data_IF_245146718278
#
_entry.id   IF_245146718278
#
_cell.length_a   1.000
_cell.length_b   1.000
_cell.length_c   1.000
_cell.angle_alpha   90.00
_cell.angle_beta   90.00
_cell.angle_gamma   90.00
#
_symmetry.space_group_name_H-M   'P 1'
#
loop_
_entity.id
_entity.type
_entity.pdbx_description
1 polymer ?
#
# COMPACT_ATOMS: atom_id res chain seq x y z
N UNK A 1 15.61 12.33 -9.83
CA UNK A 1 15.52 11.47 -8.46
C UNK A 1 15.83 10.39 -9.57
N UNK A 2 16.95 8.89 -8.99
CA UNK A 2 17.09 7.66 -9.52
C UNK A 2 17.77 6.56 -8.34
N UNK A 3 17.07 5.77 -8.52
CA UNK A 3 17.66 4.76 -7.96
C UNK A 3 17.10 3.52 -7.91
N UNK A 4 17.78 2.43 -7.33
CA UNK A 4 17.39 0.97 -7.42
C UNK A 4 16.84 0.06 -6.60
N UNK A 5 16.18 -0.91 -6.40
CA UNK A 5 15.77 -1.80 -5.17
C UNK A 5 16.76 -2.95 -5.33
N UNK A 6 17.50 -3.31 -6.86
CA UNK A 6 18.86 -4.17 -6.83
C UNK A 6 19.33 -4.14 -5.83
N UNK A 7 20.17 -2.90 -5.14
CA UNK A 7 20.75 -2.60 -4.31
C UNK A 7 20.77 -2.94 -3.00
N UNK A 8 19.59 -3.19 -2.84
CA UNK A 8 19.06 -3.63 -1.68
C UNK A 8 19.18 -5.32 -1.73
N UNK A 9 17.95 -5.92 -3.17
CA UNK A 9 17.93 -7.77 -2.92
C UNK A 9 18.51 -7.87 -4.23
N UNK A 10 19.38 -7.39 -4.68
CA UNK A 10 20.40 -8.12 -5.79
C UNK A 10 19.31 -8.47 -7.28
N UNK A 11 19.74 -8.69 -8.08
CA UNK A 11 18.67 -9.41 -9.36
C UNK A 11 17.74 -10.08 -9.10
N UNK A 12 16.38 -9.84 -8.65
CA UNK A 12 15.43 -11.16 -8.46
C UNK A 12 15.11 -11.39 -10.20
N UNK A 13 15.64 -11.17 -11.22
CA UNK A 13 15.26 -12.08 -12.54
C UNK A 13 13.65 -11.25 -12.96
N UNK A 14 13.17 -12.73 -13.13
CA UNK A 14 11.17 -12.69 -13.38
C UNK A 14 10.74 -11.26 -12.57
N UNK A 15 11.27 -11.57 -11.21
CA UNK A 15 10.39 -10.96 -10.29
C UNK A 15 11.36 -9.17 -9.91
N UNK A 16 12.05 -8.82 -11.02
CA UNK A 16 12.79 -7.48 -10.69
C UNK A 16 11.89 -6.35 -11.37
N UNK A 17 10.55 -6.63 -11.74
CA UNK A 17 9.81 -5.67 -12.20
C UNK A 17 8.71 -5.39 -10.90
N UNK A 18 8.28 -6.10 -10.34
CA UNK A 18 7.36 -6.37 -9.11
C UNK A 18 8.05 -5.77 -7.97
N UNK A 19 9.23 -6.03 -7.58
CA UNK A 19 10.38 -5.55 -6.70
C UNK A 19 10.51 -3.90 -6.93
N UNK A 20 10.51 -3.66 -8.00
CA UNK A 20 10.70 -2.05 -8.27
C UNK A 20 9.05 -1.28 -7.90
N UNK A 21 8.46 -1.86 -8.51
CA UNK A 21 6.84 -0.97 -8.25
C UNK A 21 6.25 -1.34 -6.90
N UNK A 22 6.56 -2.24 -5.93
CA UNK A 22 6.71 -2.30 -4.45
C UNK A 22 7.31 -1.56 -3.64
N UNK A 23 8.21 -1.33 -4.17
CA UNK A 23 9.04 0.19 -3.81
C UNK A 23 8.70 1.43 -3.91
N UNK A 24 8.52 2.06 -5.06
CA UNK A 24 7.35 2.97 -5.75
C UNK A 24 6.55 3.42 -4.54
N UNK A 25 5.62 1.81 -4.58
CA UNK A 25 4.25 2.17 -3.76
C UNK A 25 4.69 2.31 -2.29
N UNK A 26 5.61 1.43 -1.88
CA UNK A 26 5.94 1.70 -0.43
C UNK A 26 6.62 3.01 0.03
N UNK A 27 6.90 4.00 -0.81
CA UNK A 27 7.62 5.03 -1.50
C UNK A 27 6.55 6.32 -1.12
N UNK A 28 5.39 5.69 -1.66
CA UNK A 28 4.12 6.64 -1.76
C UNK A 28 3.83 6.69 -0.39
N UNK A 29 3.82 5.47 0.13
CA UNK A 29 2.72 5.25 1.14
C UNK A 29 3.27 5.69 2.50
N UNK A 30 4.61 5.64 2.62
CA UNK A 30 5.74 6.09 3.79
C UNK A 30 6.09 6.99 3.73
N UNK A 31 5.88 8.07 2.46
CA UNK A 31 6.41 9.47 2.22
C UNK A 31 7.54 9.58 2.62
N UNK A 32 8.38 8.28 2.11
CA UNK A 32 9.85 8.37 2.23
C UNK A 32 10.51 7.95 0.80
N UNK A 33 12.00 8.04 0.57
CA UNK A 33 12.52 8.04 -0.94
C UNK A 33 13.60 7.00 0.26
N UNK A 34 13.73 5.94 0.52
CA UNK A 34 15.44 5.20 0.52
C UNK A 34 16.49 5.15 -0.29
N UNK A 35 17.58 5.39 0.27
CA UNK A 35 19.11 5.48 -0.31
C UNK A 35 19.39 4.47 -1.22
N UNK A 36 20.06 4.92 -2.39
CA UNK A 36 20.80 3.52 -3.13
C UNK A 36 21.95 3.03 -2.18
N UNK A 37 21.45 1.79 -1.83
CA UNK A 37 22.60 0.90 -1.19
C UNK A 37 23.83 1.00 -1.68
N UNK A 38 24.89 1.51 -1.10
CA UNK A 38 26.49 1.06 -1.36
C UNK A 38 26.55 1.90 -2.42
N UNK A 39 26.15 2.71 -2.75
CA UNK A 39 26.53 3.90 -3.95
C UNK A 39 27.42 5.27 -3.28
N UNK A 40 28.71 5.25 -3.84
CA UNK A 40 29.50 6.10 -3.83
C UNK A 40 30.28 6.97 -4.38
N UNK A 41 30.08 6.71 -6.00
CA UNK A 41 29.86 7.30 -7.17
C UNK A 41 29.54 7.22 -8.26
N UNK A 42 28.51 8.48 -9.29
CA UNK A 42 28.43 7.50 -10.43
C UNK A 42 29.24 6.97 -11.05
N UNK A 43 29.38 6.35 -12.25
CA UNK A 43 29.97 6.03 -13.36
C UNK A 43 30.48 7.37 -14.32
N UNK A 44 31.44 7.75 -14.72
CA UNK A 44 32.23 9.15 -15.11
C UNK A 44 31.63 9.15 -16.34
N UNK A 45 31.11 8.21 -17.33
CA UNK A 45 30.58 8.17 -17.97
C UNK A 45 29.32 8.55 -18.79
N UNK A 46 28.45 8.75 -17.39
CA UNK A 46 27.01 9.26 -17.54
C UNK A 46 27.01 10.55 -17.62
N UNK A 47 26.16 11.59 -18.34
CA UNK A 47 26.66 12.85 -18.49
C UNK A 47 25.12 13.55 -16.81
N UNK A 48 25.27 13.27 -16.03
CA UNK A 48 24.03 13.42 -14.83
C UNK A 48 23.41 14.90 -14.83
N UNK A 49 24.74 15.58 -15.27
CA UNK A 49 24.18 17.08 -15.22
C UNK A 49 23.38 17.49 -16.65
N UNK A 50 23.74 17.30 -17.25
CA UNK A 50 22.72 16.94 -18.69
C UNK A 50 21.90 16.92 -18.78
N UNK A 51 21.25 15.60 -17.61
CA UNK A 51 19.93 15.19 -17.99
C UNK A 51 19.17 15.06 -16.38
N UNK A 52 19.99 16.07 -15.36
CA UNK A 52 19.11 16.41 -14.51
C UNK A 52 19.23 15.44 -13.38
N UNK A 53 19.95 14.45 -13.56
CA UNK A 53 19.76 13.09 -12.79
C UNK A 53 20.77 13.10 -11.24
N UNK A 54 20.30 12.75 -10.21
CA UNK A 54 20.52 12.83 -9.05
C UNK A 54 20.22 11.20 -8.83
N UNK A 55 21.47 10.34 -8.17
CA UNK A 55 21.09 9.54 -7.15
C UNK A 55 20.80 9.42 -5.84
N UNK A 56 19.81 8.82 -4.99
CA UNK A 56 19.24 9.17 -3.59
C UNK A 56 20.57 8.18 -3.00
N UNK A 57 21.20 9.13 -1.89
CA UNK A 57 21.98 8.47 -1.46
C UNK A 57 22.03 8.65 0.09
N UNK A 58 21.16 9.04 0.70
CA UNK A 58 20.01 8.79 2.04
C UNK A 58 19.10 9.29 2.06
N UNK A 59 18.66 8.71 3.32
CA UNK A 59 17.03 8.56 3.08
C UNK A 59 16.52 9.74 2.82
N UNK A 60 15.58 10.47 2.14
CA UNK A 60 14.88 11.49 2.17
C UNK A 60 13.60 12.04 2.27
N UNK A 61 12.92 12.83 2.17
CA UNK A 61 11.34 13.15 2.53
C UNK A 61 10.51 12.52 0.93
N UNK A 62 9.69 12.40 0.96
CA UNK A 62 9.05 11.97 -0.64
C UNK A 62 8.34 13.34 -0.74
N UNK A 63 8.89 13.75 -2.24
CA UNK A 63 8.49 15.14 -2.73
C UNK A 63 6.83 15.80 -2.36
N UNK A 64 6.90 16.98 -1.64
CA UNK A 64 5.54 17.36 -1.76
C UNK A 64 4.96 17.22 -3.04
N UNK A 65 3.38 17.24 -2.97
CA UNK A 65 2.53 16.65 -3.84
C UNK A 65 0.99 17.91 -3.70
N UNK A 66 0.71 18.31 -5.33
CA UNK A 66 -0.56 18.95 -4.86
C UNK A 66 -1.49 18.23 -5.75
N UNK A 67 -2.67 18.88 -5.57
CA UNK A 67 -4.09 18.02 -6.21
C UNK A 67 -3.85 18.66 -7.91
N UNK A 68 -3.27 19.13 -8.52
CA UNK A 68 -2.78 19.98 -9.45
C UNK A 68 -1.32 19.15 -10.19
N UNK A 69 -0.90 18.76 -9.03
CA UNK A 69 0.70 18.12 -9.67
C UNK A 69 1.01 17.33 -9.06
N UNK A 70 0.28 15.67 -9.45
CA UNK A 70 0.57 14.43 -8.77
C UNK A 70 2.18 13.59 -9.36
N UNK A 71 2.70 13.22 -7.94
CA UNK A 71 3.92 12.60 -8.58
C UNK A 71 4.05 11.64 -9.20
N UNK A 72 4.64 11.43 -10.32
CA UNK A 72 4.73 10.60 -11.11
C UNK A 72 6.23 10.18 -11.30
N UNK A 73 6.20 8.56 -10.70
CA UNK A 73 7.51 7.47 -11.36
C UNK A 73 7.61 6.68 -12.35
N UNK A 74 8.57 6.51 -12.65
CA UNK A 74 8.88 6.06 -13.84
C UNK A 74 9.80 4.91 -13.45
N UNK A 75 9.57 3.20 -13.09
CA UNK A 75 9.91 1.78 -13.25
C UNK A 75 10.30 1.58 -14.79
N UNK A 76 11.45 0.87 -14.63
CA UNK A 76 12.23 0.24 -15.81
C UNK A 76 12.80 -1.26 -15.65
N UNK A 77 12.03 -1.95 -16.23
CA UNK A 77 12.70 -3.43 -16.61
C UNK A 77 13.16 -3.78 -17.91
N UNK A 78 14.49 -4.14 -17.79
CA UNK A 78 15.24 -4.78 -18.96
C UNK A 78 15.76 -6.38 -18.65
N UNK A 79 15.04 -7.18 -19.75
CA UNK A 79 14.92 -8.50 -20.00
C UNK A 79 16.51 -9.06 -21.16
N UNK A 80 17.32 -9.99 -20.52
CA UNK A 80 18.34 -10.52 -21.08
C UNK A 80 18.35 -10.29 -22.73
N UNK A 81 17.12 -10.75 -23.14
CA UNK A 81 16.74 -11.61 -24.46
C UNK A 81 16.57 -9.71 -25.01
N UNK A 82 16.12 -8.89 -24.68
CA UNK A 82 16.02 -7.83 -25.30
C UNK A 82 14.37 -6.77 -24.96
N UNK A 83 13.80 -7.49 -24.84
CA UNK A 83 12.63 -7.45 -24.12
C UNK A 83 12.28 -5.96 -22.78
N UNK A 84 12.08 -4.96 -23.38
CA UNK A 84 12.12 -3.84 -22.35
C UNK A 84 10.66 -3.41 -22.18
N UNK A 85 10.50 -2.88 -20.53
CA UNK A 85 9.36 -2.77 -20.31
C UNK A 85 9.40 -1.72 -19.26
N UNK A 86 8.81 -0.52 -19.55
CA UNK A 86 8.45 0.70 -18.97
C UNK A 86 7.20 1.21 -17.93
N UNK A 87 6.98 2.08 -16.95
CA UNK A 87 5.68 2.10 -16.35
C UNK A 87 5.97 3.05 -15.66
N UNK A 88 4.78 4.03 -16.12
CA UNK A 88 4.82 4.86 -15.20
C UNK A 88 3.51 4.84 -13.92
N UNK A 89 4.04 5.17 -12.58
CA UNK A 89 3.21 5.04 -11.57
C UNK A 89 2.73 6.07 -10.62
N UNK A 90 1.44 7.01 -10.61
CA UNK A 90 1.57 7.91 -10.26
C UNK A 90 0.74 7.83 -8.86
N UNK A 91 1.01 8.82 -7.89
CA UNK A 91 0.47 9.13 -6.22
C UNK A 91 -0.71 8.72 -6.44
N UNK A 92 -1.44 7.82 -5.76
CA UNK A 92 -3.31 7.76 -6.09
C UNK A 92 -3.33 9.29 -4.61
N UNK A 93 -4.08 10.02 -5.02
CA UNK A 93 -5.25 11.17 -4.27
C UNK A 93 -6.78 10.74 -4.19
N UNK A 94 -7.07 10.41 -2.83
CA UNK A 94 -8.12 10.28 -3.07
C UNK A 94 -9.44 11.75 -3.39
N UNK A 95 -9.94 11.83 -4.63
CA UNK A 95 -10.87 12.77 -4.69
C UNK A 95 -11.69 13.15 -3.72
N UNK A 96 -11.85 14.57 -2.87
CA UNK A 96 -12.96 15.00 -1.92
C UNK A 96 -14.60 14.76 -2.22
N UNK A 97 -14.62 13.37 -3.09
CA UNK A 97 -16.11 13.16 -3.59
C UNK A 97 -15.64 11.87 -3.64
N UNK A 98 -16.26 11.03 -2.73
CA UNK A 98 -17.53 10.35 -2.66
C UNK A 98 -17.54 9.79 -1.19
N UNK A 99 -18.40 10.74 -0.30
CA UNK A 99 -19.40 10.02 1.09
C UNK A 99 -19.93 8.85 -0.44
N UNK A 100 -19.55 7.68 -0.03
CA UNK A 100 -20.12 6.52 -0.57
C UNK A 100 -20.99 6.47 0.32
N UNK A 101 -22.28 6.94 -0.20
CA UNK A 101 -23.78 6.59 -0.02
C UNK A 101 -23.98 4.82 -0.01
N UNK A 102 -23.15 4.06 1.14
CA UNK A 102 -23.10 3.12 1.11
C UNK A 102 -24.50 2.44 0.92
N UNK A 103 -24.93 1.85 -0.11
CA UNK A 103 -26.44 2.06 -0.87
C UNK A 103 -27.63 1.37 0.40
N UNK A 104 -27.39 1.30 1.88
CA UNK A 104 -28.17 0.91 3.01
C UNK A 104 -28.74 1.69 3.72
N UNK A 105 -28.72 2.89 3.35
CA UNK A 105 -29.70 4.39 3.93
C UNK A 105 -30.89 4.08 3.27
N UNK A 106 -31.77 3.25 3.24
CA UNK A 106 -32.92 3.07 3.00
C UNK A 106 -33.53 3.01 4.03
N UNK A 107 -33.17 3.13 5.42
CA UNK A 107 -33.83 3.02 6.66
C UNK A 107 -33.89 4.34 7.24
N UNK A 108 -35.62 4.67 7.44
CA UNK A 108 -36.05 5.84 8.29
C UNK A 108 -35.01 6.45 9.15
N UNK A 109 -34.61 7.25 9.07
CA UNK A 109 -33.99 8.19 10.15
C UNK A 109 -34.72 8.74 11.19
N UNK A 110 -35.04 7.78 12.11
CA UNK A 110 -36.04 7.88 12.98
C UNK A 110 -35.02 9.00 14.26
N UNK A 111 -35.04 9.80 14.89
CA UNK A 111 -34.65 10.40 15.49
C UNK A 111 -34.34 9.82 16.80
N UNK A 112 -32.71 8.96 17.05
CA UNK A 112 -32.67 8.45 18.25
C UNK A 112 -31.85 9.07 18.79
N UNK A 113 -32.02 8.93 20.56
CA UNK A 113 -31.45 9.22 21.78
C UNK A 113 -29.49 8.68 21.45
N UNK A 114 -29.01 9.58 22.23
CA UNK A 114 -27.78 8.92 22.26
C UNK A 114 -27.38 8.18 22.96
N UNK A 115 -27.41 6.64 22.34
CA UNK A 115 -26.65 5.76 22.89
C UNK A 115 -25.35 5.77 22.61
N UNK A 116 -24.56 5.30 22.98
CA UNK A 116 -23.34 5.15 23.11
C UNK A 116 -22.81 4.19 22.17
N UNK A 117 -22.72 4.43 20.36
CA UNK A 117 -22.54 4.18 19.38
C UNK A 117 -21.42 3.04 19.22
N UNK A 118 -21.55 2.17 20.29
CA UNK A 118 -20.95 0.71 20.06
C UNK A 118 -20.60 0.13 18.45
N UNK A 119 -20.13 0.47 17.43
CA UNK A 119 -19.89 -0.52 16.64
C UNK A 119 -19.34 -1.33 16.30
N UNK A 120 -20.34 -2.41 16.49
CA UNK A 120 -19.21 -3.58 15.74
C UNK A 120 -19.26 -4.01 14.35
N UNK A 121 -17.86 -4.45 14.48
CA UNK A 121 -17.56 -5.62 13.00
C UNK A 121 -17.46 -6.78 13.32
N UNK A 122 -17.88 -7.38 11.57
CA UNK A 122 -17.75 -8.74 11.89
C UNK A 122 -16.66 -9.21 11.10
N UNK A 123 -15.71 -10.20 11.55
CA UNK A 123 -14.53 -10.33 10.39
C UNK A 123 -14.76 -11.75 10.23
N UNK A 124 -14.96 -11.93 8.72
CA UNK A 124 -14.86 -13.40 8.66
C UNK A 124 -13.40 -14.55 8.10
N UNK A 125 -12.78 -15.25 8.73
CA UNK A 125 -11.93 -16.21 8.58
C UNK A 125 -11.99 -17.12 7.82
N UNK A 126 -11.18 -17.66 6.61
CA UNK A 126 -11.41 -19.14 6.35
C UNK A 126 -10.13 -19.38 5.97
N UNK A 127 -9.34 -20.50 6.25
CA UNK A 127 -8.02 -21.35 5.60
C UNK A 127 -8.59 -22.87 5.54
N UNK A 128 -7.61 -23.38 4.66
CA UNK A 128 -7.88 -24.56 4.52
C UNK A 128 -6.79 -25.59 6.02
N UNK A 129 -6.86 -24.91 6.91
CA UNK A 129 -6.44 -25.62 8.03
C UNK A 129 -6.26 -24.71 9.20
N UNK A 130 -6.37 -25.42 10.74
CA UNK A 130 -7.10 -25.20 11.73
C UNK A 130 -5.63 -24.50 12.37
N UNK A 131 -4.28 -24.79 11.81
CA UNK A 131 -3.07 -23.96 12.21
C UNK A 131 -3.13 -22.64 11.67
N UNK A 132 -3.37 -22.79 10.34
CA UNK A 132 -3.08 -21.30 9.23
C UNK A 132 -4.38 -20.52 9.81
N UNK A 133 -5.60 -21.07 10.05
CA UNK A 133 -6.61 -20.48 11.26
C UNK A 133 -6.09 -19.12 12.19
N UNK A 134 -5.28 -20.13 13.09
CA UNK A 134 -4.99 -19.49 14.35
C UNK A 134 -3.67 -18.65 13.69
N UNK A 135 -3.04 -18.50 12.82
CA UNK A 135 -1.80 -17.55 12.61
C UNK A 135 -2.09 -16.68 11.69
N UNK A 136 -4.00 -16.63 11.07
CA UNK A 136 -4.35 -15.45 10.31
C UNK A 136 -5.12 -14.97 11.36
N UNK A 137 -6.04 -14.82 12.28
CA UNK A 137 -6.58 -14.16 13.07
C UNK A 137 -5.10 -13.97 13.98
N UNK A 138 -4.28 -14.34 14.79
CA UNK A 138 -3.22 -13.47 15.42
C UNK A 138 -2.47 -12.79 14.81
N UNK A 139 -2.50 -12.52 13.58
CA UNK A 139 -1.61 -11.73 12.62
C UNK A 139 -2.17 -10.44 12.78
N UNK A 140 -4.03 -10.18 12.46
CA UNK A 140 -5.32 -9.30 12.11
C UNK A 140 -4.70 -8.71 13.45
N UNK A 141 -4.83 -9.73 14.59
CA UNK A 141 -5.12 -8.91 15.99
C UNK A 141 -3.96 -8.38 16.42
N UNK A 142 -2.94 -9.03 15.92
CA UNK A 142 -1.43 -7.85 15.78
C UNK A 142 -1.63 -6.67 14.92
N UNK A 143 -1.81 -6.84 13.53
CA UNK A 143 -2.35 -6.08 12.84
C UNK A 143 -3.37 -4.40 13.34
N UNK A 144 -3.98 -5.25 14.15
CA UNK A 144 -4.95 -4.20 14.81
C UNK A 144 -4.31 -3.22 16.30
N UNK A 145 -3.56 -4.16 16.82
CA UNK A 145 -2.92 -3.49 17.69
C UNK A 145 -2.63 -2.26 17.12
N UNK A 146 -1.34 -2.45 16.05
CA UNK A 146 -0.96 -1.96 15.47
C UNK A 146 -1.20 -0.48 14.67
N UNK A 147 -2.66 -0.65 14.47
CA UNK A 147 -3.43 0.63 13.64
C UNK A 147 -4.81 0.51 14.37
N UNK A 148 -4.97 1.38 15.67
CA UNK A 148 -6.56 1.88 16.39
C UNK A 148 -7.42 2.34 15.03
N UNK A 149 -8.15 1.67 14.83
CA UNK A 149 -9.44 2.34 14.07
C UNK A 149 -9.68 3.60 14.41
N UNK A 150 -8.96 4.70 14.06
CA UNK A 150 -9.71 5.92 14.09
C UNK A 150 -10.07 6.79 13.55
N UNK A 151 -10.22 5.89 11.90
CA UNK A 151 -11.28 6.63 11.40
C UNK A 151 -12.12 5.97 10.45
N UNK A 152 -13.38 5.66 11.23
CA UNK A 152 -14.48 4.48 11.15
C UNK A 152 -14.75 4.54 9.63
N UNK A 153 -14.99 5.78 8.96
CA UNK A 153 -15.62 5.69 7.44
C UNK A 153 -14.74 5.46 6.43
N UNK A 154 -13.52 5.75 6.68
CA UNK A 154 -12.05 4.90 5.77
C UNK A 154 -11.94 3.91 5.96
N UNK A 155 -11.71 3.07 7.06
CA UNK A 155 -11.45 1.77 7.62
C UNK A 155 -12.83 1.03 7.61
N UNK A 156 -13.68 1.86 7.25
CA UNK A 156 -15.26 0.29 7.11
C UNK A 156 -15.16 0.36 5.52
N UNK A 157 -14.66 0.92 4.61
CA UNK A 157 -14.34 0.47 3.00
C UNK A 157 -13.75 -0.24 3.03
N UNK A 158 -12.44 -0.49 3.71
CA UNK A 158 -11.30 -0.91 3.75
C UNK A 158 -11.74 -2.39 4.54
N UNK A 159 -12.41 -2.34 5.50
CA UNK A 159 -12.98 -4.00 5.92
C UNK A 159 -13.58 -4.91 5.12
N UNK A 160 -15.05 -3.57 4.51
CA UNK A 160 -15.76 -4.70 3.67
C UNK A 160 -14.76 -5.34 2.28
N UNK A 161 -13.77 -4.43 1.50
CA UNK A 161 -12.67 -4.93 0.94
C UNK A 161 -12.34 -6.60 1.07
N UNK A 162 -11.86 -6.87 2.45
CA UNK A 162 -11.50 -7.43 3.02
C UNK A 162 -12.09 -8.60 2.99
N UNK A 163 -13.36 -8.17 3.76
CA UNK A 163 -14.38 -9.66 3.70
C UNK A 163 -14.57 -10.39 2.85
N UNK A 164 -14.46 -9.80 1.54
CA UNK A 164 -14.79 -10.96 0.47
C UNK A 164 -14.65 -11.94 0.25
N UNK A 165 -13.30 -12.29 0.15
CA UNK A 165 -12.92 -14.00 0.08
C UNK A 165 -13.34 -15.20 0.95
N UNK A 166 -14.58 -15.71 0.19
CA UNK A 166 -15.00 -16.95 0.89
C UNK A 166 -14.46 -18.13 0.98
N UNK A 167 -13.44 -18.83 1.27
CA UNK A 167 -13.15 -20.02 1.47
C UNK A 167 -14.05 -21.70 1.92
N UNK A 168 -13.87 -22.79 1.63
CA UNK A 168 -14.65 -23.43 2.19
C UNK A 168 -14.57 -23.90 3.96
N UNK A 169 -13.36 -23.72 4.84
CA UNK A 169 -13.19 -24.02 5.79
C UNK A 169 -13.99 -22.62 6.73
N UNK A 170 -14.71 -22.35 7.38
CA UNK A 170 -15.45 -21.35 8.19
C UNK A 170 -14.82 -20.99 9.89
N UNK A 171 -14.72 -20.33 10.71
CA UNK A 171 -14.80 -19.90 11.97
C UNK A 171 -15.06 -18.36 11.75
N UNK A 172 -15.95 -17.90 12.61
CA UNK A 172 -16.32 -16.47 12.82
C UNK A 172 -16.36 -16.26 14.00
N UNK A 173 -15.27 -15.13 14.60
CA UNK A 173 -14.49 -14.70 15.33
C UNK A 173 -14.74 -13.07 16.02
N UNK A 174 -15.24 -13.40 16.88
CA UNK A 174 -15.77 -11.97 17.57
C UNK A 174 -14.48 -11.25 17.91
N UNK A 175 -14.32 -9.87 17.28
CA UNK A 175 -13.27 -9.25 18.91
C UNK A 175 -14.35 -7.92 19.05
N UNK A 176 -14.06 -8.12 19.96
CA UNK A 176 -14.54 -6.71 20.47
C UNK A 176 -13.19 -5.79 20.38
N UNK A 177 -13.19 -4.29 20.17
CA UNK A 177 -12.59 -3.27 20.07
C UNK A 177 -13.25 -2.38 21.05
#
# INVERSE_FOLDING_TARGET
>A
LIGSVKSNLGHTEGAAGIAGLIKVAMCMHHRAIPPNMQFTSLNPRIEAQRYNLHVVQHSIPFPPSTNTDPIAIGINSFGMGGNNVHAIVEEYRPSAKNSITNGYTNGHVSEHHQIENKQYFVFLFSTKSRISLKDQVAQFNQWLQKRPISDVDNDHAFFQRISQQLLLRRTISYIHL
#
